data_IF_861932584808
#
_entry.id   IF_861932584808
#
_cell.length_a   1.000
_cell.length_b   1.000
_cell.length_c   1.000
_cell.angle_alpha   90.00
_cell.angle_beta   90.00
_cell.angle_gamma   90.00
#
_symmetry.space_group_name_H-M   'P 1'
#
loop_
_entity.id
_entity.type
_entity.pdbx_description
1 polymer ?
#
# COMPACT_ATOMS: atom_id res chain seq x y z
N UNK A 1 51.07 18.44 -25.82
CA UNK A 1 49.61 18.79 -25.64
C UNK A 1 48.87 17.78 -25.61
N UNK A 2 48.40 17.60 -24.52
CA UNK A 2 47.78 16.55 -24.11
C UNK A 2 46.20 16.53 -23.80
N UNK A 3 45.54 15.94 -24.77
CA UNK A 3 44.10 16.02 -24.68
C UNK A 3 43.27 15.89 -23.25
N UNK A 4 42.48 17.10 -22.99
CA UNK A 4 41.77 16.02 -21.96
C UNK A 4 40.31 15.45 -22.30
N UNK A 5 40.84 14.24 -21.76
CA UNK A 5 39.62 13.51 -21.78
C UNK A 5 38.48 13.49 -21.12
N UNK A 6 37.34 14.13 -20.90
CA UNK A 6 36.36 14.29 -20.16
C UNK A 6 35.75 12.47 -19.24
N UNK A 7 36.03 12.20 -18.21
CA UNK A 7 36.31 11.08 -17.74
C UNK A 7 34.71 10.69 -17.16
N UNK A 8 33.73 10.38 -18.24
CA UNK A 8 32.14 9.40 -17.46
C UNK A 8 32.91 8.78 -16.24
N UNK A 9 32.65 8.99 -14.68
CA UNK A 9 33.29 8.50 -14.23
C UNK A 9 32.39 7.49 -13.99
N UNK A 10 32.81 5.74 -13.68
CA UNK A 10 31.90 4.46 -14.19
C UNK A 10 32.42 4.74 -12.18
N UNK A 11 30.80 4.80 -11.58
CA UNK A 11 30.28 4.38 -10.55
C UNK A 11 30.77 3.07 -9.85
N UNK A 12 32.15 2.80 -9.93
CA UNK A 12 32.58 1.36 -8.80
C UNK A 12 31.49 1.00 -7.90
N UNK A 13 31.03 -0.09 -8.09
CA UNK A 13 29.85 -0.75 -6.83
C UNK A 13 30.73 -1.19 -5.67
N UNK A 14 30.36 0.09 -4.99
CA UNK A 14 31.09 0.28 -3.03
C UNK A 14 31.54 1.19 -2.62
N UNK A 15 31.56 2.58 -3.70
CA UNK A 15 32.07 3.98 -3.58
C UNK A 15 30.87 4.57 -2.86
N UNK A 16 30.37 4.33 -1.45
CA UNK A 16 29.05 4.73 -0.62
C UNK A 16 28.94 6.15 -0.45
N UNK A 17 30.14 6.45 -0.60
CA UNK A 17 30.78 8.25 -0.44
C UNK A 17 30.23 8.99 -1.40
N UNK A 18 30.65 8.07 -2.88
CA UNK A 18 30.54 9.07 -4.13
C UNK A 18 29.34 8.75 -4.59
N UNK A 19 28.52 8.10 -3.81
CA UNK A 19 27.01 7.60 -3.84
C UNK A 19 26.25 8.47 -3.73
N UNK A 20 26.87 8.81 -1.90
CA UNK A 20 25.75 9.90 -1.33
C UNK A 20 26.10 10.91 -1.92
N UNK A 21 27.69 11.68 -2.47
CA UNK A 21 27.34 12.98 -2.90
C UNK A 21 26.71 13.19 -4.08
N UNK A 22 26.41 12.30 -4.66
CA UNK A 22 25.82 12.41 -6.42
C UNK A 22 24.59 12.89 -5.49
N UNK A 23 23.74 11.79 -5.24
CA UNK A 23 22.41 12.44 -4.63
C UNK A 23 22.66 13.92 -4.10
N UNK A 24 23.34 14.13 -3.26
CA UNK A 24 23.35 15.33 -2.25
C UNK A 24 23.53 16.81 -3.32
N UNK A 25 24.08 16.29 -4.10
CA UNK A 25 24.68 17.27 -5.15
C UNK A 25 22.97 17.57 -6.15
N UNK A 26 22.46 16.64 -6.30
CA UNK A 26 20.80 16.69 -7.39
C UNK A 26 20.10 17.21 -6.28
N UNK A 27 20.08 17.00 -4.78
CA UNK A 27 18.88 17.82 -4.10
C UNK A 27 19.45 19.16 -4.13
N UNK A 28 20.43 19.55 -4.35
CA UNK A 28 20.53 21.73 -4.70
C UNK A 28 19.00 21.87 -5.61
N UNK A 29 18.85 20.95 -6.62
CA UNK A 29 18.11 21.36 -7.42
C UNK A 29 16.79 21.78 -7.34
N UNK A 30 16.73 20.81 -5.47
CA UNK A 30 15.37 20.96 -5.00
C UNK A 30 14.19 19.66 -5.64
N UNK A 31 14.44 19.00 -5.85
CA UNK A 31 13.48 17.98 -7.10
C UNK A 31 12.50 16.87 -5.70
N UNK A 32 12.02 16.79 -5.37
CA UNK A 32 11.28 15.62 -4.70
C UNK A 32 11.50 14.51 -4.41
N UNK A 33 11.70 14.03 -5.88
CA UNK A 33 12.31 12.58 -5.53
C UNK A 33 13.70 12.34 -4.89
N UNK A 34 14.74 13.50 -5.24
CA UNK A 34 15.69 13.43 -4.49
C UNK A 34 15.78 13.42 -3.06
N UNK A 35 14.97 14.27 -2.75
CA UNK A 35 14.59 14.58 -1.43
C UNK A 35 14.02 13.56 -0.47
N UNK A 36 13.24 12.88 -1.45
CA UNK A 36 12.25 11.54 -0.22
C UNK A 36 14.17 10.34 -0.63
N UNK A 37 14.27 10.67 -1.41
CA UNK A 37 15.67 9.43 -2.02
C UNK A 37 16.86 10.05 -0.35
N UNK A 38 16.87 11.08 0.28
CA UNK A 38 17.67 11.13 1.10
C UNK A 38 17.23 11.09 2.20
N UNK A 39 15.96 11.64 2.52
CA UNK A 39 15.35 10.92 3.71
C UNK A 39 15.15 9.44 3.76
N UNK A 40 15.27 8.76 2.90
CA UNK A 40 15.39 7.08 3.03
C UNK A 40 16.89 6.52 3.35
N UNK A 41 17.64 7.73 2.76
CA UNK A 41 18.98 6.72 3.28
C UNK A 41 19.28 7.26 5.15
N UNK A 42 18.93 8.44 5.11
CA UNK A 42 19.22 8.57 6.76
C UNK A 42 17.54 7.77 7.57
N UNK A 43 16.57 7.45 7.17
CA UNK A 43 16.14 6.40 7.77
C UNK A 43 16.54 4.96 8.26
N UNK A 44 16.78 4.60 7.04
CA UNK A 44 18.18 2.99 7.06
C UNK A 44 19.65 3.42 7.52
N UNK A 45 20.44 4.48 7.11
CA UNK A 45 21.36 4.39 7.74
C UNK A 45 22.17 3.86 6.79
N UNK A 46 21.78 3.61 5.51
CA UNK A 46 22.53 3.41 4.11
C UNK A 46 23.95 4.74 3.54
N UNK A 47 24.31 3.99 2.76
CA UNK A 47 25.45 4.91 2.01
C UNK A 47 26.61 5.25 2.78
N UNK A 48 26.58 4.46 4.00
CA UNK A 48 27.68 5.07 5.41
C UNK A 48 27.16 5.97 5.82
N UNK A 49 26.15 6.75 6.29
CA UNK A 49 25.18 7.52 6.77
C UNK A 49 24.92 6.55 8.09
N UNK A 50 24.90 7.50 9.63
CA UNK A 50 24.59 7.11 9.88
C UNK A 50 22.60 7.68 10.72
N UNK A 51 21.86 6.22 11.18
CA UNK A 51 20.51 6.51 10.86
C UNK A 51 20.24 7.97 12.10
N UNK A 52 19.28 8.77 11.22
CA UNK A 52 19.03 10.05 11.46
C UNK A 52 17.65 10.67 11.37
N UNK A 53 16.59 10.43 12.53
CA UNK A 53 15.02 9.91 12.02
C UNK A 53 14.43 11.53 11.41
N UNK A 54 15.51 12.32 12.45
CA UNK A 54 14.88 13.81 12.41
C UNK A 54 15.24 14.28 10.41
N UNK A 55 16.30 13.91 10.51
CA UNK A 55 16.56 14.65 9.50
C UNK A 55 16.27 13.64 7.85
N UNK A 56 15.78 12.70 8.09
CA UNK A 56 15.32 11.94 7.71
C UNK A 56 13.78 12.66 7.41
N UNK A 57 12.68 12.48 8.49
CA UNK A 57 12.08 13.15 8.25
C UNK A 57 11.43 14.76 7.74
N UNK A 58 12.75 15.32 7.86
CA UNK A 58 12.62 16.87 7.92
C UNK A 58 12.80 16.99 5.97
N UNK A 59 13.43 15.93 5.58
CA UNK A 59 13.27 16.25 4.52
C UNK A 59 12.44 15.46 3.40
N UNK A 60 11.37 14.27 3.87
CA UNK A 60 10.74 13.59 3.96
C UNK A 60 9.20 14.76 3.69
N UNK A 61 9.12 15.74 4.84
CA UNK A 61 7.71 16.61 4.92
C UNK A 61 8.26 17.70 4.40
N UNK A 62 9.62 18.24 3.54
CA UNK A 62 9.35 18.71 2.70
C UNK A 62 9.46 18.50 1.20
N UNK A 63 10.04 17.05 1.06
CA UNK A 63 9.14 16.53 -0.08
C UNK A 63 8.14 16.16 -0.17
N UNK A 64 7.08 15.85 0.73
CA UNK A 64 5.60 16.17 0.87
C UNK A 64 5.56 17.34 0.27
N UNK A 65 5.27 18.29 1.46
CA UNK A 65 5.00 20.08 0.77
C UNK A 65 4.88 20.19 -1.12
N UNK A 66 6.36 19.36 -1.13
CA UNK A 66 6.52 19.51 -2.65
C UNK A 66 5.70 18.93 -3.76
N UNK A 67 5.21 17.86 -3.27
CA UNK A 67 4.39 16.71 -3.99
C UNK A 67 3.53 17.12 -5.04
N UNK A 68 3.29 17.15 -6.41
CA UNK A 68 2.46 16.90 -7.51
C UNK A 68 2.38 15.41 -7.89
N UNK A 69 1.44 15.92 -9.11
CA UNK A 69 0.74 14.36 -9.89
C UNK A 69 1.94 13.43 -10.17
N UNK A 70 3.47 14.15 -10.93
CA UNK A 70 4.39 13.14 -11.46
C UNK A 70 5.28 12.85 -9.95
N UNK A 71 5.19 13.60 -8.62
CA UNK A 71 5.80 12.59 -7.68
C UNK A 71 4.89 12.81 -6.31
N UNK A 72 3.96 11.52 -6.46
CA UNK A 72 2.79 12.05 -5.10
C UNK A 72 3.07 11.22 -3.89
N UNK A 73 4.80 10.51 -4.23
CA UNK A 73 5.58 9.17 -2.86
C UNK A 73 5.65 10.01 -1.87
N UNK A 74 6.44 11.33 -2.05
CA UNK A 74 6.78 11.39 -0.74
C UNK A 74 5.40 11.89 0.33
N UNK A 75 4.90 12.32 -0.46
CA UNK A 75 3.38 12.62 0.27
C UNK A 75 3.11 11.03 1.59
N UNK A 76 2.54 10.20 0.69
CA UNK A 76 2.11 9.08 1.03
C UNK A 76 3.14 8.56 1.84
N UNK A 77 4.67 8.30 1.46
CA UNK A 77 5.18 7.57 2.34
C UNK A 77 5.09 8.64 4.17
N UNK A 78 5.22 9.91 3.48
CA UNK A 78 5.39 10.72 5.36
C UNK A 78 3.84 10.15 5.79
N UNK A 79 2.49 9.80 5.29
CA UNK A 79 1.86 9.47 5.73
C UNK A 79 1.29 8.27 6.33
N UNK A 80 2.44 7.25 5.73
CA UNK A 80 2.13 6.03 6.12
C UNK A 80 3.60 5.82 7.66
N UNK A 81 3.89 7.03 7.56
CA UNK A 81 5.27 6.50 8.99
C UNK A 81 4.23 7.30 9.81
N UNK A 82 3.56 8.11 9.67
CA UNK A 82 2.81 9.28 10.64
C UNK A 82 1.45 8.55 10.97
N UNK A 83 0.87 7.25 10.04
CA UNK A 83 0.21 6.50 10.31
C UNK A 83 0.69 5.33 11.65
N UNK A 84 2.19 4.89 12.04
CA UNK A 84 2.42 3.66 12.31
C UNK A 84 2.36 2.49 11.34
N UNK A 85 2.00 2.68 10.55
CA UNK A 85 1.59 1.78 9.21
C UNK A 85 3.04 1.17 8.62
N UNK A 86 3.95 1.81 8.51
CA UNK A 86 5.44 1.79 7.90
C UNK A 86 5.90 0.40 8.10
N UNK A 87 6.00 -0.29 9.43
CA UNK A 87 6.60 -1.48 9.22
C UNK A 87 6.17 -2.66 8.48
N UNK A 88 4.28 -2.39 8.48
CA UNK A 88 3.95 -3.53 7.82
C UNK A 88 4.35 -3.46 6.00
N UNK A 89 4.58 -2.46 5.44
CA UNK A 89 4.87 -2.09 3.95
C UNK A 89 6.21 -2.57 3.97
N UNK A 90 6.96 -2.99 3.40
CA UNK A 90 8.21 -2.81 2.84
C UNK A 90 8.72 -2.43 1.82
N UNK A 91 9.10 -0.94 2.67
CA UNK A 91 9.43 0.35 1.70
C UNK A 91 11.01 -0.39 0.87
N UNK A 92 10.99 0.00 -0.53
CA UNK A 92 12.20 -1.14 -1.31
C UNK A 92 13.65 -0.46 -0.93
N UNK A 93 14.45 -0.55 -0.22
CA UNK A 93 16.16 0.10 -0.28
C UNK A 93 16.49 0.76 -1.26
N UNK A 94 17.59 2.08 -0.79
CA UNK A 94 17.81 2.92 -1.95
C UNK A 94 18.27 2.05 -3.03
N UNK A 95 19.11 0.60 -2.99
CA UNK A 95 19.66 -0.43 -3.80
C UNK A 95 18.34 -0.96 -4.71
N UNK A 96 17.25 -0.91 -3.85
CA UNK A 96 16.06 -1.84 -4.87
C UNK A 96 15.14 -0.55 -5.91
N UNK A 97 15.68 0.92 -6.22
CA UNK A 97 15.15 2.34 -6.43
C UNK A 97 15.76 2.29 -7.97
N UNK A 98 16.98 1.08 -8.36
CA UNK A 98 17.72 1.40 -9.39
C UNK A 98 16.79 1.63 -10.78
N UNK A 99 15.41 0.62 -10.54
CA UNK A 99 14.22 0.83 -11.61
C UNK A 99 13.59 2.26 -11.98
N UNK A 100 14.01 3.18 -10.86
CA UNK A 100 13.39 4.59 -11.31
C UNK A 100 13.67 5.07 -11.53
N UNK A 101 14.67 5.08 -12.04
CA UNK A 101 15.60 6.69 -13.50
C UNK A 101 14.52 6.67 -14.74
N UNK A 102 13.28 6.15 -15.09
CA UNK A 102 12.33 6.63 -16.03
C UNK A 102 11.15 7.87 -15.11
N UNK A 103 11.16 7.61 -14.10
CA UNK A 103 10.08 8.47 -13.58
C UNK A 103 10.90 10.29 -13.11
N UNK A 104 12.07 9.63 -12.75
CA UNK A 104 12.97 10.83 -12.62
C UNK A 104 13.42 11.81 -13.67
N UNK A 105 13.86 10.85 -14.82
CA UNK A 105 13.85 11.67 -16.23
C UNK A 105 12.88 12.55 -16.84
N UNK A 106 11.60 12.20 -16.35
CA UNK A 106 10.33 13.34 -16.49
C UNK A 106 10.17 14.34 -15.84
N UNK A 107 10.47 14.66 -14.59
CA UNK A 107 10.07 15.68 -14.03
C UNK A 107 11.10 16.75 -13.78
N UNK A 108 11.49 17.04 -15.06
CA UNK A 108 12.63 18.17 -15.31
C UNK A 108 11.69 19.44 -16.27
N UNK A 109 11.03 20.53 -15.52
CA UNK A 109 10.41 21.72 -15.79
C UNK A 109 9.46 22.42 -15.21
N UNK A 110 9.78 23.23 -13.85
CA UNK A 110 8.54 23.71 -13.51
C UNK A 110 9.32 24.72 -12.39
N UNK A 111 9.60 25.93 -12.11
CA UNK A 111 9.72 26.65 -10.93
C UNK A 111 8.71 27.04 -10.46
N UNK A 112 8.73 27.10 -8.94
CA UNK A 112 7.60 28.07 -8.28
C UNK A 112 8.32 28.09 -7.08
N UNK A 113 8.11 29.55 -6.44
CA UNK A 113 9.10 30.20 -5.20
C UNK A 113 8.39 29.38 -3.89
N UNK A 114 9.81 29.72 -2.81
CA UNK A 114 9.83 29.72 -1.61
C UNK A 114 8.74 30.29 -1.03
N UNK A 115 8.47 30.04 0.21
CA UNK A 115 7.98 30.48 1.28
C UNK A 115 8.45 29.65 2.56
N UNK A 116 9.07 29.95 3.20
CA UNK A 116 9.96 28.77 4.55
C UNK A 116 8.58 29.33 6.27
N UNK A 117 7.59 28.39 6.47
CA UNK A 117 8.66 28.43 8.12
C UNK A 117 7.73 27.38 8.76
N UNK A 118 8.92 26.67 9.58
CA UNK A 118 8.59 26.31 11.09
C UNK A 118 9.37 24.79 10.99
N UNK A 119 9.93 24.92 12.23
CA UNK A 119 10.16 23.77 13.06
C UNK A 119 8.97 22.56 13.58
N UNK A 120 8.68 21.39 13.19
CA UNK A 120 7.66 20.76 14.11
C UNK A 120 8.53 20.46 15.34
N UNK A 121 7.94 20.71 16.63
CA UNK A 121 8.76 20.16 17.73
C UNK A 121 8.52 18.73 17.80
N UNK A 122 7.93 18.14 17.36
CA UNK A 122 7.72 16.72 17.70
C UNK A 122 8.92 15.92 17.07
N UNK A 123 10.07 16.12 16.77
CA UNK A 123 10.93 14.80 16.33
C UNK A 123 11.99 15.12 17.30
N UNK A 124 12.19 14.37 18.48
CA UNK A 124 12.73 13.92 19.24
C UNK A 124 13.91 12.95 18.42
N UNK A 125 15.32 12.98 19.04
CA UNK A 125 16.51 12.14 18.29
C UNK A 125 15.78 10.79 17.62
N UNK A 126 15.39 9.80 18.30
CA UNK A 126 15.26 8.46 18.65
C UNK A 126 13.97 7.69 17.88
N UNK A 127 12.73 8.47 17.85
CA UNK A 127 11.53 7.82 17.45
C UNK A 127 10.64 9.37 16.91
N UNK A 128 9.82 8.04 15.74
CA UNK A 128 8.38 8.80 15.21
C UNK A 128 7.22 8.58 16.00
N UNK A 129 6.78 10.17 16.37
CA UNK A 129 5.66 9.78 17.04
C UNK A 129 4.61 10.11 16.05
N UNK A 130 3.53 9.08 15.84
CA UNK A 130 2.45 9.23 15.49
C UNK A 130 1.57 9.98 15.44
N UNK A 131 1.05 10.76 14.40
CA UNK A 131 0.13 11.92 14.03
C UNK A 131 -1.07 10.91 13.00
N UNK A 132 -2.07 10.68 13.16
CA UNK A 132 -2.90 10.27 12.45
C UNK A 132 -3.82 11.12 11.90
N UNK A 133 -4.11 12.64 12.15
CA UNK A 133 -4.39 13.79 11.31
C UNK A 133 -3.42 14.42 10.21
N UNK A 134 -2.45 14.03 10.36
CA UNK A 134 -1.46 14.43 9.55
C UNK A 134 -1.21 12.99 8.32
N UNK A 135 -1.53 11.79 8.88
CA UNK A 135 -1.31 10.96 8.22
C UNK A 135 -2.10 11.04 6.92
N UNK A 136 -3.54 11.36 7.54
CA UNK A 136 -5.00 11.22 6.98
C UNK A 136 -5.03 12.59 5.98
N UNK A 137 -4.18 13.90 5.82
CA UNK A 137 -3.78 14.71 5.61
C UNK A 137 -2.98 14.67 4.08
N UNK A 138 -1.71 13.42 4.64
CA UNK A 138 -0.65 13.61 3.31
C UNK A 138 -1.38 12.38 2.44
N UNK A 139 -1.98 11.10 3.58
CA UNK A 139 -2.06 9.90 2.06
C UNK A 139 -3.72 10.89 1.05
N UNK A 140 -4.32 11.85 1.99
CA UNK A 140 -5.31 12.39 1.00
C UNK A 140 -4.92 13.40 0.07
N UNK A 141 -3.45 14.11 0.20
CA UNK A 141 -2.74 14.92 -0.83
C UNK A 141 -2.62 13.61 -2.23
N UNK A 142 -2.00 12.59 -1.47
CA UNK A 142 -1.30 11.60 -2.41
C UNK A 142 -2.59 11.20 -3.11
N UNK A 143 -3.42 10.72 -3.08
CA UNK A 143 -4.82 10.72 -3.26
C UNK A 143 -5.17 11.58 -4.45
N UNK A 144 -5.36 12.66 -4.00
CA UNK A 144 -5.60 13.71 -5.15
C UNK A 144 -5.12 13.94 -5.70
N UNK A 145 -3.22 13.53 -5.90
CA UNK A 145 -2.34 13.85 -6.85
C UNK A 145 -2.56 12.36 -8.26
N UNK A 146 -3.34 11.65 -8.05
CA UNK A 146 -3.54 10.70 -8.74
C UNK A 146 -3.04 9.38 -8.02
N UNK A 147 -2.39 9.22 -7.01
CA UNK A 147 -1.90 7.64 -6.45
C UNK A 147 -2.65 6.71 -6.14
N UNK A 148 -2.58 5.51 -6.96
CA UNK A 148 -3.29 4.74 -6.71
C UNK A 148 -3.25 4.07 -5.25
N UNK A 149 -2.11 3.90 -4.72
CA UNK A 149 -1.68 2.95 -3.16
C UNK A 149 -2.41 4.28 -2.39
N UNK A 150 -2.13 5.27 -2.57
CA UNK A 150 -3.13 6.18 -1.33
C UNK A 150 -4.68 6.28 -1.67
N UNK A 151 -5.20 5.72 -2.87
CA UNK A 151 -6.70 5.44 -3.17
C UNK A 151 -6.93 4.37 -2.27
N UNK A 152 -6.44 3.04 -2.60
CA UNK A 152 -6.88 1.85 -1.52
C UNK A 152 -6.43 2.24 -0.06
N UNK A 153 -5.12 3.03 0.15
CA UNK A 153 -5.51 3.12 1.48
C UNK A 153 -6.72 4.16 2.32
N UNK A 154 -7.19 4.74 1.64
CA UNK A 154 -8.91 5.85 1.75
C UNK A 154 -9.34 4.57 1.59
N UNK A 155 -9.69 3.97 1.09
CA UNK A 155 -10.47 2.77 1.32
C UNK A 155 -10.51 2.02 2.16
N UNK A 156 -9.45 1.48 3.04
CA UNK A 156 -9.30 0.66 3.93
C UNK A 156 -9.57 1.89 5.04
N UNK A 157 -9.01 3.08 4.99
CA UNK A 157 -9.32 3.62 6.51
C UNK A 157 -11.29 4.35 6.64
N UNK A 158 -11.79 4.27 5.37
CA UNK A 158 -13.11 4.38 5.14
C UNK A 158 -14.14 2.65 5.64
N UNK A 159 -13.46 2.22 5.22
CA UNK A 159 -13.69 0.11 6.04
C UNK A 159 -13.62 0.02 6.92
N UNK A 160 -12.91 0.12 7.96
CA UNK A 160 -12.06 0.16 9.03
C UNK A 160 -12.18 1.12 10.48
N UNK A 161 -12.63 2.34 9.98
CA UNK A 161 -12.83 3.87 10.64
C UNK A 161 -11.12 4.01 11.12
N UNK A 162 -10.08 4.11 10.42
CA UNK A 162 -9.01 4.08 10.97
C UNK A 162 -8.73 5.72 11.02
N UNK A 163 -7.83 6.45 11.49
CA UNK A 163 -7.07 7.33 11.44
C UNK A 163 -7.86 8.55 11.79
N UNK A 164 -9.24 8.32 13.00
CA UNK A 164 -10.50 9.02 13.59
C UNK A 164 -11.54 9.73 12.91
N UNK A 165 -11.65 8.94 11.61
CA UNK A 165 -12.76 8.24 10.55
C UNK A 165 -13.75 7.47 11.04
N UNK A 166 -14.80 7.92 10.97
CA UNK A 166 -16.18 7.05 10.85
C UNK A 166 -16.01 6.05 9.75
N UNK A 167 -16.27 4.44 10.31
CA UNK A 167 -16.65 3.43 9.07
C UNK A 167 -17.88 4.25 8.05
N UNK A 168 -17.34 4.36 6.88
CA UNK A 168 -18.47 4.67 5.61
C UNK A 168 -18.13 3.78 4.49
N UNK A 169 -19.66 2.82 4.59
CA UNK A 169 -18.90 2.07 3.20
C UNK A 169 -19.09 2.62 2.29
N UNK A 170 -20.04 3.85 1.53
CA UNK A 170 -20.07 4.10 0.67
C UNK A 170 -18.87 5.38 0.06
N UNK A 171 -18.16 5.72 1.00
CA UNK A 171 -16.77 6.06 0.96
C UNK A 171 -15.82 5.30 0.74
N UNK A 172 -15.74 4.47 1.48
CA UNK A 172 -14.65 2.90 0.86
C UNK A 172 -14.93 2.57 -0.34
N UNK A 173 -16.15 2.27 -0.60
CA UNK A 173 -16.32 1.62 -2.24
C UNK A 173 -16.02 2.42 -3.13
N UNK A 174 -16.27 4.07 -3.15
CA UNK A 174 -15.58 5.02 -3.66
C UNK A 174 -14.11 4.90 -4.10
N UNK A 175 -13.52 4.79 -3.24
CA UNK A 175 -11.90 4.66 -2.99
C UNK A 175 -11.27 3.54 -4.03
N UNK A 176 -11.87 2.31 -2.87
CA UNK A 176 -11.79 1.34 -4.06
C UNK A 176 -12.20 1.16 -5.70
N UNK A 177 -13.12 1.98 -5.73
CA UNK A 177 -13.33 1.72 -7.27
C UNK A 177 -12.54 2.36 -7.85
N UNK A 178 -12.14 4.00 -7.46
CA UNK A 178 -11.24 4.63 -8.23
C UNK A 178 -9.86 4.27 -8.05
N UNK A 179 -9.33 3.06 -7.31
CA UNK A 179 -8.02 3.03 -7.09
C UNK A 179 -8.13 1.27 -8.49
N UNK A 180 -9.05 0.45 -8.32
CA UNK A 180 -9.30 -0.08 -8.92
C UNK A 180 -9.35 0.14 -10.86
N UNK A 181 -10.19 1.27 -11.49
CA UNK A 181 -10.04 1.78 -12.35
C UNK A 181 -8.43 2.26 -12.74
N UNK A 182 -7.72 2.53 -12.35
CA UNK A 182 -6.29 2.59 -12.44
C UNK A 182 -5.68 1.48 -12.04
N UNK A 183 -6.46 0.48 -11.90
CA UNK A 183 -5.87 -1.11 -12.33
C UNK A 183 -5.34 -1.29 -10.92
N UNK A 184 -5.33 -1.22 -10.01
CA UNK A 184 -4.88 -1.90 -8.30
C UNK A 184 -5.70 -2.89 -7.94
N UNK A 185 -5.31 -4.21 -8.31
CA UNK A 185 -5.50 -5.89 -7.69
C UNK A 185 -5.88 -5.29 -6.27
N UNK A 186 -5.41 -4.61 -5.45
CA UNK A 186 -5.76 -4.80 -3.99
C UNK A 186 -7.32 -4.30 -3.82
N UNK A 187 -7.44 -3.12 -3.97
CA UNK A 187 -8.68 -2.37 -4.39
C UNK A 187 -9.93 -2.91 -5.26
N UNK A 188 -9.23 -3.94 -5.99
CA UNK A 188 -10.49 -4.73 -6.96
C UNK A 188 -10.40 -5.84 -5.88
N UNK A 189 -9.67 -6.63 -5.23
CA UNK A 189 -9.93 -7.90 -4.21
C UNK A 189 -10.74 -7.45 -3.48
N UNK A 190 -10.59 -5.82 -2.58
CA UNK A 190 -11.50 -5.33 -1.31
C UNK A 190 -12.81 -4.85 -2.00
N UNK A 191 -12.70 -4.74 -2.84
CA UNK A 191 -14.48 -4.68 -3.55
C UNK A 191 -15.30 -5.70 -3.73
N UNK A 192 -14.34 -6.99 -4.25
CA UNK A 192 -14.99 -8.62 -4.02
C UNK A 192 -15.13 -8.37 -2.80
N UNK A 193 -14.79 -8.33 -1.78
CA UNK A 193 -15.00 -8.56 -0.55
C UNK A 193 -15.88 -7.85 0.08
N UNK A 194 -16.63 -6.82 -0.33
CA UNK A 194 -17.61 -5.45 0.00
C UNK A 194 -18.83 -6.04 -0.63
N UNK A 195 -18.94 -6.19 -2.18
CA UNK A 195 -20.22 -6.97 -2.33
C UNK A 195 -20.49 -8.60 -2.29
N UNK A 196 -19.03 -9.66 -1.36
CA UNK A 196 -19.70 -10.60 -0.82
C UNK A 196 -20.33 -10.58 0.19
N UNK A 197 -20.03 -9.62 1.01
CA UNK A 197 -20.96 -9.39 2.53
C UNK A 197 -21.88 -8.46 2.72
N UNK A 198 -22.09 -7.67 1.50
CA UNK A 198 -22.92 -6.33 1.43
C UNK A 198 -22.12 -5.77 2.69
N UNK A 199 -22.93 -3.88 3.59
CA UNK A 199 -22.75 -3.43 4.09
C UNK A 199 -24.42 -3.27 4.81
N UNK A 200 -24.78 -3.65 5.91
CA UNK A 200 -26.34 -3.85 6.45
C UNK A 200 -26.62 -1.90 6.94
N UNK A 201 -27.59 -2.03 5.97
CA UNK A 201 -28.18 -0.58 6.14
C UNK A 201 -27.71 0.21 4.88
N UNK A 202 -26.71 -0.45 4.12
CA UNK A 202 -25.98 0.19 3.17
C UNK A 202 -26.46 0.11 1.97
N UNK A 203 -26.14 -1.42 1.40
CA UNK A 203 -26.44 -2.21 0.28
C UNK A 203 -26.30 -3.56 0.18
N UNK A 204 -26.79 -4.31 -0.26
CA UNK A 204 -27.08 -5.93 -0.26
C UNK A 204 -25.72 -6.54 -0.70
N UNK A 205 -25.66 -7.64 -0.25
CA UNK A 205 -24.49 -8.37 -1.09
C UNK A 205 -25.04 -8.56 -2.61
N UNK A 206 -24.00 -9.23 -3.48
CA UNK A 206 -24.07 -9.35 -4.92
C UNK A 206 -22.87 -10.43 -5.20
N UNK A 207 -22.78 -11.67 -5.31
CA UNK A 207 -21.76 -12.73 -4.95
C UNK A 207 -21.49 -12.40 -6.35
N UNK A 208 -22.52 -12.20 -7.55
CA UNK A 208 -21.65 -12.08 -9.35
C UNK A 208 -20.98 -10.76 -9.65
N UNK A 209 -20.96 -9.79 -8.67
CA UNK A 209 -20.13 -8.74 -8.50
C UNK A 209 -19.13 -8.69 -7.91
N UNK A 210 -19.15 -9.07 -6.83
CA UNK A 210 -17.79 -10.21 -6.11
C UNK A 210 -17.14 -10.89 -7.27
N UNK A 211 -17.80 -12.46 -7.33
CA UNK A 211 -16.80 -12.69 -8.40
C UNK A 211 -15.79 -11.89 -8.97
N UNK A 212 -16.79 -11.19 -10.59
CA UNK A 212 -16.23 -10.51 -10.98
C UNK A 212 -15.30 -9.76 -10.96
N UNK A 213 -15.12 -8.93 -10.00
CA UNK A 213 -14.04 -8.33 -9.36
C UNK A 213 -13.08 -8.82 -8.86
N UNK A 214 -12.97 -9.98 -8.32
CA UNK A 214 -12.02 -11.02 -7.95
C UNK A 214 -11.55 -11.70 -8.94
N UNK A 215 -12.16 -12.15 -10.03
CA UNK A 215 -11.47 -12.56 -11.27
C UNK A 215 -10.32 -11.34 -12.41
N UNK A 216 -11.19 -9.88 -12.28
CA UNK A 216 -10.51 -9.26 -12.55
C UNK A 216 -9.15 -9.07 -11.43
N UNK A 217 -8.55 -8.68 -10.28
CA UNK A 217 -7.66 -9.19 -9.22
C UNK A 217 -6.81 -10.65 -9.66
N UNK A 218 -7.34 -11.38 -9.87
CA UNK A 218 -6.50 -12.60 -10.02
C UNK A 218 -5.97 -12.35 -11.28
N UNK A 219 -6.80 -12.01 -12.35
CA UNK A 219 -5.76 -11.98 -13.75
C UNK A 219 -4.75 -11.09 -14.32
N UNK A 220 -4.72 -9.77 -13.07
CA UNK A 220 -3.55 -9.02 -12.88
C UNK A 220 -2.15 -9.81 -11.73
N UNK A 221 -2.53 -11.60 -11.80
CA UNK A 221 -1.52 -12.06 -10.94
C UNK A 221 -1.54 -11.90 -9.23
N UNK A 222 -2.55 -11.48 -9.11
CA UNK A 222 -2.24 -11.70 -6.97
C UNK A 222 -2.65 -12.85 -6.62
N UNK A 223 -1.64 -13.20 -6.03
CA UNK A 223 -2.03 -14.84 -5.43
C UNK A 223 -3.28 -14.70 -4.36
N UNK A 224 -3.34 -13.77 -3.69
CA UNK A 224 -4.40 -14.00 -2.83
C UNK A 224 -5.99 -13.62 -3.71
N UNK A 225 -5.78 -13.07 -4.81
CA UNK A 225 -7.24 -13.46 -5.41
C UNK A 225 -7.59 -14.62 -6.54
N UNK A 226 -5.84 -15.14 -6.95
CA UNK A 226 -6.52 -16.57 -7.08
C UNK A 226 -6.78 -17.63 -6.00
N UNK A 227 -6.57 -17.76 -4.76
CA UNK A 227 -6.89 -18.29 -3.81
C UNK A 227 -8.56 -17.77 -3.60
N UNK A 228 -8.82 -16.21 -3.60
CA UNK A 228 -9.81 -16.13 -3.29
C UNK A 228 -11.12 -16.60 -4.89
N UNK A 229 -10.77 -16.64 -6.02
CA UNK A 229 -11.13 -17.79 -6.89
C UNK A 229 -11.56 -18.95 -6.43
N UNK A 230 -10.39 -19.78 -6.54
CA UNK A 230 -10.35 -20.46 -6.15
C UNK A 230 -11.52 -21.25 -5.12
N UNK A 231 -11.70 -20.64 -4.03
CA UNK A 231 -12.62 -20.67 -2.82
C UNK A 231 -13.88 -20.51 -3.41
N UNK A 232 -14.43 -19.47 -4.23
CA UNK A 232 -15.42 -18.93 -4.89
C UNK A 232 -15.99 -19.98 -6.26
N UNK A 233 -15.12 -20.73 -6.89
CA UNK A 233 -15.35 -22.03 -7.45
C UNK A 233 -15.37 -23.02 -6.62
N UNK A 234 -15.23 -23.28 -5.47
CA UNK A 234 -15.69 -24.45 -4.69
C UNK A 234 -16.82 -24.37 -4.30
N UNK A 235 -17.03 -22.94 -3.50
CA UNK A 235 -18.41 -22.94 -2.76
C UNK A 235 -19.75 -23.22 -4.12
N UNK A 236 -19.18 -22.02 -4.89
CA UNK A 236 -20.62 -21.63 -5.73
C UNK A 236 -20.64 -19.93 -5.46
N UNK A 237 -19.95 -19.29 -5.37
CA UNK A 237 -20.28 -17.76 -4.74
C UNK A 237 -20.10 -16.90 -5.96
N UNK A 238 -21.40 -16.61 -6.39
CA UNK A 238 -21.51 -16.25 -8.12
C UNK A 238 -20.91 -16.85 -9.17
N UNK A 239 -20.85 -17.84 -8.86
CA UNK A 239 -20.19 -18.90 -10.39
C UNK A 239 -21.17 -20.25 -9.71
N UNK A 240 -21.38 -21.00 -10.56
CA UNK A 240 -21.67 -22.69 -9.95
C UNK A 240 -20.35 -23.46 -9.70
N UNK A 241 -20.68 -23.91 -8.56
CA UNK A 241 -19.54 -24.51 -8.20
C UNK A 241 -18.84 -25.89 -9.04
N UNK A 242 -17.33 -25.64 -9.32
CA UNK A 242 -16.46 -26.48 -9.86
C UNK A 242 -15.16 -26.86 -9.21
N UNK A 243 -15.05 -27.73 -8.56
CA UNK A 243 -14.00 -27.96 -7.66
C UNK A 243 -13.19 -28.28 -8.40
N UNK A 244 -13.04 -28.84 -9.68
CA UNK A 244 -11.69 -28.85 -10.78
C UNK A 244 -10.73 -27.55 -11.07
N UNK A 245 -12.07 -26.60 -11.37
CA UNK A 245 -11.45 -25.33 -11.64
C UNK A 245 -11.08 -24.45 -10.19
N UNK A 246 -11.91 -24.81 -8.65
CA UNK A 246 -11.34 -24.67 -7.27
C UNK A 246 -9.51 -24.83 -7.86
N UNK A 247 -9.34 -26.21 -7.36
CA UNK A 247 -7.95 -26.73 -7.82
C UNK A 247 -7.19 -26.15 -8.38
N UNK A 248 -7.59 -25.98 -9.55
CA UNK A 248 -6.52 -25.18 -10.51
C UNK A 248 -6.15 -23.70 -9.82
N UNK A 249 -7.35 -23.11 -9.55
CA UNK A 249 -7.05 -21.95 -9.02
C UNK A 249 -6.10 -21.41 -7.47
N UNK A 250 -6.11 -22.57 -6.64
CA UNK A 250 -4.95 -23.04 -5.96
C UNK A 250 -4.14 -23.31 -6.38
N UNK A 251 -4.10 -24.23 -7.38
CA UNK A 251 -2.43 -24.59 -7.58
C UNK A 251 -1.65 -23.48 -8.04
N UNK A 252 -2.32 -22.35 -8.72
CA UNK A 252 -1.52 -20.91 -9.28
C UNK A 252 -1.49 -19.96 -8.03
N UNK A 253 -2.25 -20.02 -6.95
CA UNK A 253 -1.62 -19.30 -5.93
C UNK A 253 -0.83 -19.87 -5.16
N UNK A 254 -0.85 -21.33 -5.13
CA UNK A 254 0.40 -21.98 -4.29
C UNK A 254 1.75 -21.61 -5.21
N UNK A 255 1.66 -21.92 -6.46
CA UNK A 255 2.42 -21.83 -7.04
C UNK A 255 3.64 -20.21 -6.76
N UNK A 256 2.80 -19.39 -6.24
CA UNK A 256 3.20 -18.03 -5.96
C UNK A 256 3.45 -18.17 -4.89
N UNK A 257 3.57 -19.05 -3.77
CA UNK A 257 4.09 -19.69 -2.36
C UNK A 257 2.55 -18.57 -1.81
N UNK A 258 1.40 -18.57 -1.93
CA UNK A 258 0.54 -18.01 -1.36
C UNK A 258 0.15 -19.48 -0.57
N UNK A 259 0.49 -19.72 0.87
CA UNK A 259 0.40 -20.48 2.17
C UNK A 259 -0.77 -20.92 2.35
N UNK A 260 -1.74 -20.29 2.54
CA UNK A 260 -3.32 -20.84 2.54
C UNK A 260 -3.33 -21.22 1.65
N UNK A 261 -3.33 -21.37 0.26
CA UNK A 261 -3.15 -22.35 -0.88
C UNK A 261 -2.89 -23.03 -0.92
N UNK A 262 -1.57 -23.51 -0.60
CA UNK A 262 -0.98 -25.23 -0.08
C UNK A 262 -1.97 -25.57 1.04
N UNK A 263 -2.10 -24.85 1.76
CA UNK A 263 -2.71 -25.47 3.19
C UNK A 263 -3.94 -26.09 2.86
N UNK A 264 -4.95 -25.29 1.71
CA UNK A 264 -6.41 -25.70 1.18
C UNK A 264 -6.18 -26.98 1.27
N UNK A 265 -5.22 -26.87 -0.22
CA UNK A 265 -4.94 -28.62 -1.02
C UNK A 265 -4.36 -29.59 -0.27
N UNK A 266 -3.72 -29.25 0.97
CA UNK A 266 -3.27 -30.24 1.84
C UNK A 266 -4.28 -30.97 2.66
N UNK A 267 -5.66 -29.83 3.23
CA UNK A 267 -6.50 -30.51 3.78
C UNK A 267 -7.63 -31.36 2.91
N UNK A 268 -7.71 -31.35 2.20
CA UNK A 268 -8.06 -32.48 1.29
C UNK A 268 -9.78 -32.85 1.16
N UNK A 269 -10.48 -31.72 1.91
CA UNK A 269 -11.94 -31.75 2.47
C UNK A 269 -12.57 -30.42 1.27
N UNK A 270 -13.72 -30.84 1.09
CA UNK A 270 -14.14 -28.98 0.28
C UNK A 270 -14.93 -28.39 1.05
N UNK A 271 -14.96 -27.24 0.75
CA UNK A 271 -15.59 -26.13 1.69
C UNK A 271 -17.47 -26.34 1.08
N UNK A 272 -18.16 -26.67 1.73
CA UNK A 272 -19.41 -26.72 1.40
C UNK A 272 -20.06 -25.23 1.81
N UNK A 273 -21.41 -24.92 1.15
CA UNK A 273 -22.10 -23.37 0.72
C UNK A 273 -22.33 -23.19 2.28
N UNK A 274 -22.63 -24.01 2.98
CA UNK A 274 -23.25 -24.30 5.12
C UNK A 274 -22.31 -23.83 5.49
N UNK A 275 -20.25 -24.20 5.04
CA UNK A 275 -19.99 -23.86 6.23
C UNK A 275 -19.28 -22.55 5.57
N UNK A 276 -19.32 -21.96 4.88
CA UNK A 276 -19.29 -20.75 4.23
C UNK A 276 -20.31 -19.75 4.53
N UNK A 277 -22.08 -20.37 4.69
CA UNK A 277 -22.31 -19.49 5.23
C UNK A 277 -22.49 -19.04 6.91
N UNK A 278 -21.97 -20.22 7.28
CA UNK A 278 -21.93 -20.21 8.81
C UNK A 278 -20.93 -19.21 9.18
N UNK A 279 -19.66 -19.56 8.65
CA UNK A 279 -18.54 -18.44 8.77
C UNK A 279 -18.89 -17.41 8.43
N UNK A 280 -19.23 -16.71 7.37
CA UNK A 280 -20.23 -15.43 7.34
C UNK A 280 -20.89 -14.88 8.61
N UNK A 281 -22.02 -15.95 9.16
CA UNK A 281 -22.85 -15.18 10.15
C UNK A 281 -21.65 -15.38 11.54
N UNK A 282 -20.83 -15.88 11.66
CA UNK A 282 -20.00 -15.80 12.76
C UNK A 282 -19.03 -14.34 12.62
N UNK A 283 -18.72 -13.94 11.47
CA UNK A 283 -17.91 -12.68 11.23
C UNK A 283 -18.90 -11.92 11.74
N UNK A 284 -19.66 -11.26 10.41
CA UNK A 284 -20.66 -10.60 10.64
C UNK A 284 -20.85 -10.61 12.68
N UNK A 285 -21.58 -11.35 13.23
CA UNK A 285 -22.27 -11.65 14.54
C UNK A 285 -20.89 -10.99 15.52
N UNK A 286 -19.30 -10.64 14.75
CA UNK A 286 -18.25 -10.64 15.41
C UNK A 286 -17.95 -9.19 15.26
N UNK A 287 -18.40 -8.37 14.11
CA UNK A 287 -18.16 -7.33 13.42
C UNK A 287 -19.37 -6.24 14.46
N UNK A 288 -20.17 -6.17 14.99
CA UNK A 288 -21.18 -5.93 15.37
C UNK A 288 -20.38 -4.69 16.49
N UNK A 289 -20.52 -3.93 16.59
CA UNK A 289 -19.89 -2.51 17.53
C UNK A 289 -20.57 -2.72 19.16
N UNK A 290 -22.08 -2.70 18.78
CA UNK A 290 -22.71 -2.53 19.96
C UNK A 290 -23.05 -3.97 21.01
N UNK A 291 -22.00 -5.13 20.21
CA UNK A 291 -21.82 -6.14 21.02
C UNK A 291 -21.65 -6.29 22.55
N UNK A 292 -22.09 -6.13 23.74
CA UNK A 292 -21.64 -6.11 24.97
C UNK A 292 -20.75 -7.78 25.37
N UNK A 293 -19.81 -8.21 24.35
CA UNK A 293 -19.56 -9.64 24.89
C UNK A 293 -18.37 -9.56 25.60
N UNK A 294 -18.31 -9.30 26.97
CA UNK A 294 -17.12 -9.69 28.11
C UNK A 294 -16.33 -10.40 28.16
N UNK A 295 -16.44 -11.47 27.34
CA UNK A 295 -15.34 -12.96 27.48
C UNK A 295 -15.28 -13.15 25.75
N UNK A 296 -14.37 -12.32 25.20
CA UNK A 296 -13.07 -13.34 24.55
C UNK A 296 -11.93 -11.96 23.97
N UNK A 297 -10.95 -12.04 24.37
CA UNK A 297 -9.63 -11.81 23.81
C UNK A 297 -9.33 -12.79 22.67
N UNK A 298 -9.23 -13.03 21.31
CA UNK A 298 -8.65 -13.91 20.00
C UNK A 298 -9.78 -13.71 19.12
N UNK A 299 -9.62 -12.75 18.15
CA UNK A 299 -9.84 -12.73 17.13
C UNK A 299 -9.11 -12.03 16.18
N UNK A 300 -7.70 -11.98 16.14
CA UNK A 300 -6.97 -11.40 14.76
C UNK A 300 -7.31 -12.59 13.80
N UNK A 301 -7.80 -12.40 12.66
CA UNK A 301 -7.60 -13.06 11.66
C UNK A 301 -6.55 -12.53 10.65
N UNK A 302 -5.93 -13.52 10.61
CA UNK A 302 -4.28 -13.97 9.80
C UNK A 302 -4.29 -13.59 8.71
#
# INVERSE_FOLDING_TARGET
>A
EGRGGVGVGVVVVGDWPAAFLIIRADLTLHAPPTSQRMAMIYFFGDLGQTQNFRQALSLLARAAREANAECPHPSYVLGLILASDYPKIDIPRYEDFVVWEEASAKCSLGVVGIRNSIPNPQLNSEHVIPDDSEALRNIGRAAELGYTPALNKLGQYYEYGMAGLEPDPWKSLQYYEQAAERGDPEAMLSLSGWYMSGAEGCFEKNEPLAFKWCDKAAKKGMAKAEFALGYYYEVGIGVQSDVHRAIEHYNRAASKGYRNAIERLNRGSSVTRMQHDETIRRVKGARDPFREDKDNKDCVVS
#
